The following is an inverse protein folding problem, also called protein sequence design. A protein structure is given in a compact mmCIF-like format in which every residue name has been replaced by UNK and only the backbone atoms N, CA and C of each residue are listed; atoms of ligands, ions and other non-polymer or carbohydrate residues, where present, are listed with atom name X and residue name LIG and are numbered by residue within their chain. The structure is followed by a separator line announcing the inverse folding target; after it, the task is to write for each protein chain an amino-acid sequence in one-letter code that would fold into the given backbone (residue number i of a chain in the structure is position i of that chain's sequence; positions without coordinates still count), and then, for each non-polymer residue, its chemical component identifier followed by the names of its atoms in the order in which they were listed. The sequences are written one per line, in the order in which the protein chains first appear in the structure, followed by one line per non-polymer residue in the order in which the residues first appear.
data_IF_957682029363
#
_entry.id   IF_957682029363
#
_cell.length_a   1.000
_cell.length_b   1.000
_cell.length_c   1.000
_cell.angle_alpha   90.00
_cell.angle_beta   90.00
_cell.angle_gamma   90.00
#
_symmetry.space_group_name_H-M   'P 1'
#
loop_
_entity.id
_entity.type
_entity.pdbx_description
1 polymer ?
2 non-polymer ?
3 water ?
#
# COMPACT_ATOMS: atom_id res chain seq x y z
N UNK A 9 -0.81 -25.27 2.14
CA UNK A 9 -1.85 -24.90 1.18
C UNK A 9 -3.22 -25.45 1.59
N UNK A 10 -3.62 -25.09 2.82
CA UNK A 10 -4.84 -25.59 3.43
C UNK A 10 -6.05 -25.26 2.56
N UNK A 11 -6.91 -26.26 2.36
CA UNK A 11 -8.17 -26.04 1.66
C UNK A 11 -9.28 -25.75 2.65
N UNK A 12 -10.05 -24.72 2.37
CA UNK A 12 -11.19 -24.34 3.19
C UNK A 12 -12.41 -24.52 2.32
N UNK A 13 -13.36 -25.30 2.78
CA UNK A 13 -14.53 -25.59 1.98
C UNK A 13 -15.39 -24.35 1.94
N UNK A 14 -16.01 -24.08 0.80
CA UNK A 14 -16.88 -22.92 0.71
C UNK A 14 -17.99 -22.99 1.75
N UNK A 15 -18.43 -24.21 2.09
CA UNK A 15 -19.49 -24.41 3.06
C UNK A 15 -19.03 -24.17 4.48
N UNK A 16 -17.73 -24.01 4.70
CA UNK A 16 -17.17 -23.72 6.01
C UNK A 16 -17.05 -22.23 6.26
N UNK A 17 -17.64 -21.40 5.40
CA UNK A 17 -17.54 -19.96 5.49
C UNK A 17 -18.93 -19.36 5.64
N UNK A 18 -19.07 -18.45 6.60
CA UNK A 18 -20.26 -17.62 6.73
C UNK A 18 -19.91 -16.21 6.26
N UNK A 19 -20.44 -15.80 5.11
CA UNK A 19 -20.11 -14.49 4.59
C UNK A 19 -20.98 -13.42 5.24
N UNK A 20 -20.34 -12.37 5.73
CA UNK A 20 -21.00 -11.13 6.11
C UNK A 20 -21.51 -10.24 4.98
N UNK A 21 -20.76 -10.21 3.89
CA UNK A 21 -21.08 -9.37 2.76
C UNK A 21 -21.29 -10.29 1.58
N UNK A 22 -22.36 -10.08 0.81
CA UNK A 22 -22.72 -11.02 -0.24
C UNK A 22 -21.57 -11.12 -1.23
N UNK A 23 -21.12 -12.34 -1.50
CA UNK A 23 -19.90 -12.53 -2.30
C UNK A 23 -20.15 -12.54 -3.79
N UNK A 24 -21.43 -12.49 -4.15
CA UNK A 24 -21.86 -12.30 -5.53
C UNK A 24 -21.52 -10.97 -6.16
N UNK A 25 -21.62 -9.90 -5.39
CA UNK A 25 -21.57 -8.54 -5.90
C UNK A 25 -20.35 -7.93 -6.58
N UNK A 26 -19.17 -8.15 -6.06
CA UNK A 26 -17.97 -7.52 -6.58
C UNK A 26 -17.34 -8.17 -7.81
N UNK A 27 -16.38 -7.48 -8.42
CA UNK A 27 -15.56 -8.10 -9.44
C UNK A 27 -14.51 -9.01 -8.79
N UNK A 28 -13.84 -9.79 -9.62
CA UNK A 28 -12.73 -10.60 -9.14
C UNK A 28 -11.70 -9.70 -8.47
N UNK A 29 -11.18 -10.17 -7.34
CA UNK A 29 -10.32 -9.35 -6.50
C UNK A 29 -11.03 -8.76 -5.31
N UNK A 30 -12.37 -8.67 -5.37
CA UNK A 30 -13.14 -8.18 -4.23
C UNK A 30 -12.92 -9.07 -3.03
N UNK A 31 -12.93 -8.44 -1.85
CA UNK A 31 -12.62 -9.08 -0.58
C UNK A 31 -13.85 -8.97 0.31
N UNK A 32 -14.21 -10.09 0.95
CA UNK A 32 -15.39 -10.15 1.79
C UNK A 32 -15.01 -10.54 3.20
N UNK A 33 -15.62 -9.85 4.17
CA UNK A 33 -15.53 -10.27 5.55
C UNK A 33 -16.36 -11.53 5.75
N UNK A 34 -15.79 -12.50 6.43
CA UNK A 34 -16.43 -13.77 6.65
C UNK A 34 -16.01 -14.39 7.97
N UNK A 35 -16.75 -15.42 8.34
CA UNK A 35 -16.41 -16.23 9.49
C UNK A 35 -16.05 -17.63 9.00
N UNK A 36 -14.92 -18.14 9.49
CA UNK A 36 -14.49 -19.49 9.21
C UNK A 36 -15.08 -20.35 10.32
N UNK A 37 -16.10 -21.12 9.96
CA UNK A 37 -17.04 -21.66 10.94
C UNK A 37 -16.35 -22.68 11.85
N UNK A 38 -15.66 -23.67 11.26
CA UNK A 38 -15.03 -24.72 12.03
C UNK A 38 -13.90 -24.19 12.91
N UNK A 39 -13.42 -22.98 12.65
CA UNK A 39 -12.36 -22.38 13.44
C UNK A 39 -12.84 -21.22 14.29
N UNK A 40 -14.07 -20.79 14.11
CA UNK A 40 -14.58 -19.67 14.86
C UNK A 40 -13.63 -18.47 14.72
N UNK A 41 -13.20 -18.22 13.50
CA UNK A 41 -12.28 -17.14 13.18
C UNK A 41 -12.85 -16.17 12.13
N UNK A 42 -12.73 -14.89 12.39
CA UNK A 42 -13.02 -13.86 11.40
C UNK A 42 -11.94 -13.90 10.32
N UNK A 43 -12.35 -13.80 9.07
CA UNK A 43 -11.42 -13.94 7.95
C UNK A 43 -11.79 -12.99 6.83
N UNK A 44 -10.83 -12.75 5.95
CA UNK A 44 -11.08 -12.07 4.68
C UNK A 44 -11.04 -13.10 3.56
N UNK A 45 -11.93 -12.95 2.58
CA UNK A 45 -12.00 -13.88 1.46
C UNK A 45 -11.93 -13.08 0.18
N UNK A 46 -10.89 -13.34 -0.60
CA UNK A 46 -10.73 -12.67 -1.88
C UNK A 46 -11.24 -13.60 -2.96
N UNK A 47 -12.20 -13.11 -3.73
CA UNK A 47 -12.81 -13.87 -4.81
C UNK A 47 -11.92 -13.89 -6.06
N UNK A 48 -11.72 -15.09 -6.58
CA UNK A 48 -10.86 -15.29 -7.74
C UNK A 48 -11.54 -16.12 -8.84
N UNK A 49 -11.17 -15.85 -10.09
CA UNK A 49 -11.65 -16.63 -11.20
C UNK A 49 -11.17 -18.07 -11.13
N UNK A 50 -9.89 -18.24 -10.83
CA UNK A 50 -9.31 -19.54 -10.59
C UNK A 50 -8.01 -19.34 -9.84
N UNK A 51 -7.51 -20.40 -9.23
CA UNK A 51 -6.20 -20.36 -8.61
C UNK A 51 -5.38 -21.60 -9.00
N UNK A 52 -4.12 -21.40 -9.34
CA UNK A 52 -3.22 -22.50 -9.72
C UNK A 52 -2.55 -23.16 -8.52
N UNK A 53 -2.24 -24.43 -8.59
CA UNK A 53 -1.61 -25.13 -7.52
C UNK A 53 -0.26 -24.50 -7.18
N UNK A 54 0.38 -23.93 -8.17
CA UNK A 54 1.67 -23.31 -8.01
C UNK A 54 1.62 -22.21 -6.95
N UNK A 55 0.45 -21.59 -6.78
CA UNK A 55 0.31 -20.56 -5.75
C UNK A 55 0.70 -21.06 -4.37
N UNK A 56 0.84 -22.37 -4.17
CA UNK A 56 1.19 -22.87 -2.85
C UNK A 56 2.58 -22.41 -2.42
N UNK A 57 3.43 -22.04 -3.38
CA UNK A 57 4.78 -21.61 -3.00
C UNK A 57 4.74 -20.35 -2.14
N UNK A 58 3.67 -19.55 -2.23
CA UNK A 58 3.53 -18.37 -1.40
C UNK A 58 2.77 -18.61 -0.11
N UNK A 59 2.19 -19.80 0.07
CA UNK A 59 1.38 -20.05 1.26
C UNK A 59 2.22 -20.13 2.53
N UNK A 60 3.53 -20.31 2.38
CA UNK A 60 4.42 -20.37 3.51
C UNK A 60 4.92 -19.01 4.04
N UNK A 61 4.69 -17.94 3.29
CA UNK A 61 5.14 -16.62 3.76
C UNK A 61 4.38 -16.24 5.04
N UNK A 62 5.12 -15.73 6.02
CA UNK A 62 4.52 -15.30 7.26
C UNK A 62 5.34 -14.17 7.86
N UNK A 63 4.70 -13.08 8.24
CA UNK A 63 5.42 -11.97 8.84
C UNK A 63 4.39 -11.03 9.44
N UNK A 64 4.74 -10.41 10.57
CA UNK A 64 3.76 -9.58 11.26
C UNK A 64 3.26 -8.41 10.40
N UNK A 65 3.97 -8.04 9.32
CA UNK A 65 3.52 -6.90 8.53
C UNK A 65 3.04 -7.32 7.15
N UNK A 66 2.73 -8.60 6.94
CA UNK A 66 2.01 -9.02 5.75
C UNK A 66 0.78 -9.81 6.16
N UNK A 67 -0.27 -9.71 5.36
CA UNK A 67 -1.52 -10.40 5.68
C UNK A 67 -1.29 -11.90 5.74
N UNK A 68 -1.89 -12.56 6.74
CA UNK A 68 -1.61 -13.96 7.00
C UNK A 68 -2.54 -14.89 6.19
N UNK A 69 -1.94 -15.71 5.36
CA UNK A 69 -2.68 -16.74 4.62
C UNK A 69 -3.33 -17.75 5.57
N UNK A 70 -4.60 -18.07 5.32
CA UNK A 70 -5.29 -19.12 6.07
C UNK A 70 -5.64 -20.33 5.22
N UNK A 71 -6.09 -20.13 3.99
CA UNK A 71 -6.50 -21.28 3.20
C UNK A 71 -6.99 -20.84 1.83
N UNK A 72 -7.31 -21.84 1.03
CA UNK A 72 -7.75 -21.62 -0.34
C UNK A 72 -9.07 -22.36 -0.54
N UNK A 73 -10.01 -21.71 -1.25
CA UNK A 73 -11.27 -22.32 -1.66
C UNK A 73 -11.13 -22.83 -3.09
N UNK A 74 -11.43 -24.11 -3.28
CA UNK A 74 -11.19 -24.76 -4.55
C UNK A 74 -12.39 -25.58 -5.02
N UNK A 75 -13.52 -24.92 -5.19
CA UNK A 75 -14.73 -25.58 -5.61
C UNK A 75 -15.39 -24.81 -6.73
N UNK A 76 -15.16 -25.25 -7.96
CA UNK A 76 -15.61 -24.49 -9.12
C UNK A 76 -17.11 -24.36 -9.03
N UNK A 77 -17.67 -23.20 -9.31
CA UNK A 77 -16.94 -22.01 -9.80
C UNK A 77 -16.42 -21.07 -8.71
N UNK A 78 -16.52 -21.48 -7.44
CA UNK A 78 -16.10 -20.63 -6.32
C UNK A 78 -14.62 -20.90 -6.05
N UNK A 79 -13.81 -19.89 -6.33
CA UNK A 79 -12.39 -19.90 -6.03
C UNK A 79 -12.06 -18.69 -5.16
N UNK A 80 -11.09 -18.85 -4.28
CA UNK A 80 -10.67 -17.79 -3.43
C UNK A 80 -9.50 -18.09 -2.55
N UNK A 81 -9.00 -17.06 -1.94
CA UNK A 81 -7.97 -17.16 -0.96
C UNK A 81 -8.48 -16.52 0.33
N UNK A 82 -8.21 -17.18 1.46
CA UNK A 82 -8.69 -16.78 2.75
C UNK A 82 -7.50 -16.32 3.59
N UNK A 83 -7.65 -15.16 4.19
CA UNK A 83 -6.67 -14.58 5.10
C UNK A 83 -7.27 -14.09 6.43
N UNK A 84 -6.38 -13.66 7.34
CA UNK A 84 -6.80 -12.97 8.54
C UNK A 84 -7.55 -11.69 8.16
N UNK A 85 -8.42 -11.26 9.05
CA UNK A 85 -9.16 -10.02 8.87
C UNK A 85 -8.62 -8.97 9.87
N UNK A 86 -8.21 -7.85 9.33
CA UNK A 86 -7.67 -6.81 10.15
C UNK A 86 -8.80 -5.93 10.62
N UNK A 87 -9.05 -5.90 11.90
CA UNK A 87 -10.26 -5.29 12.42
C UNK A 87 -10.43 -3.77 12.24
N UNK A 88 -9.33 -3.05 12.05
CA UNK A 88 -9.43 -1.59 11.90
C UNK A 88 -9.51 -1.07 10.45
N UNK A 89 -9.57 -1.98 9.48
CA UNK A 89 -9.86 -1.55 8.13
C UNK A 89 -8.62 -1.15 7.35
N UNK A 90 -8.89 -0.50 6.23
CA UNK A 90 -7.81 -0.19 5.29
C UNK A 90 -7.11 1.10 5.67
N UNK A 91 -5.82 1.17 5.34
CA UNK A 91 -5.03 2.36 5.61
C UNK A 91 -5.56 3.56 4.81
N UNK A 92 -6.00 3.31 3.59
CA UNK A 92 -6.51 4.39 2.76
C UNK A 92 -7.75 5.06 3.36
N UNK A 93 -8.68 4.23 3.82
CA UNK A 93 -9.90 4.74 4.44
C UNK A 93 -9.56 5.51 5.71
N UNK A 94 -8.62 5.01 6.50
CA UNK A 94 -8.22 5.70 7.71
C UNK A 94 -7.61 7.08 7.42
N UNK A 95 -6.70 7.12 6.45
CA UNK A 95 -5.97 8.35 6.15
C UNK A 95 -6.94 9.43 5.69
N UNK A 96 -7.88 9.04 4.88
CA UNK A 96 -8.76 9.98 4.22
C UNK A 96 -10.02 10.28 5.03
N UNK A 97 -10.04 9.79 6.26
CA UNK A 97 -11.09 10.05 7.23
C UNK A 97 -10.60 11.11 8.20
N UNK A 98 -11.53 11.70 8.94
CA UNK A 98 -11.11 12.63 9.98
C UNK A 98 -10.41 11.94 11.15
N UNK A 99 -10.47 10.61 11.22
CA UNK A 99 -9.77 9.91 12.31
C UNK A 99 -8.27 10.15 12.25
N UNK A 100 -7.76 10.45 11.06
CA UNK A 100 -6.31 10.58 10.85
C UNK A 100 -5.73 11.83 11.55
N UNK A 101 -6.61 12.70 12.02
CA UNK A 101 -6.21 13.86 12.80
C UNK A 101 -5.49 13.46 14.10
N UNK A 102 -5.78 12.26 14.59
CA UNK A 102 -5.13 11.75 15.80
C UNK A 102 -3.64 11.46 15.64
N UNK A 103 -3.17 11.34 14.40
CA UNK A 103 -1.80 10.89 14.13
C UNK A 103 -0.79 11.93 14.59
N UNK A 104 0.23 11.49 15.31
CA UNK A 104 1.39 12.32 15.62
C UNK A 104 2.63 11.68 15.02
N UNK A 105 3.77 12.24 15.30
CA UNK A 105 4.97 11.78 14.71
C UNK A 105 5.26 10.31 15.08
N UNK A 106 5.01 9.95 16.30
CA UNK A 106 5.24 8.59 16.75
C UNK A 106 4.38 7.60 15.95
N UNK A 107 3.13 7.97 15.73
CA UNK A 107 2.23 7.18 14.92
C UNK A 107 2.80 6.95 13.52
N UNK A 108 3.19 8.03 12.87
CA UNK A 108 3.71 7.92 11.52
C UNK A 108 4.98 7.07 11.46
N UNK A 109 5.87 7.26 12.42
CA UNK A 109 7.11 6.51 12.42
C UNK A 109 6.83 5.01 12.57
N UNK A 110 5.93 4.66 13.48
CA UNK A 110 5.60 3.27 13.69
C UNK A 110 5.00 2.65 12.42
N UNK A 111 4.05 3.34 11.81
CA UNK A 111 3.40 2.83 10.60
C UNK A 111 4.36 2.82 9.41
N UNK A 112 5.21 3.84 9.28
CA UNK A 112 6.18 3.82 8.20
C UNK A 112 7.16 2.67 8.37
N UNK A 113 7.50 2.37 9.62
CA UNK A 113 8.40 1.24 9.89
C UNK A 113 7.71 -0.09 9.61
N UNK A 114 6.42 -0.19 9.98
CA UNK A 114 5.63 -1.39 9.71
C UNK A 114 5.67 -1.77 8.24
N UNK A 115 5.32 -0.83 7.38
CA UNK A 115 5.29 -1.13 5.95
C UNK A 115 6.69 -1.47 5.44
N UNK A 116 7.68 -0.73 5.90
CA UNK A 116 9.03 -0.94 5.44
C UNK A 116 9.48 -2.34 5.81
N UNK A 117 9.15 -2.76 7.01
CA UNK A 117 9.53 -4.06 7.50
C UNK A 117 8.87 -5.20 6.73
N UNK A 118 7.60 -5.05 6.46
CA UNK A 118 6.89 -6.03 5.68
C UNK A 118 7.46 -6.11 4.28
N UNK A 119 7.76 -4.98 3.69
CA UNK A 119 8.34 -5.02 2.34
C UNK A 119 9.76 -5.59 2.36
N UNK A 120 10.53 -5.32 3.42
CA UNK A 120 11.86 -5.94 3.51
C UNK A 120 11.74 -7.45 3.60
N UNK A 121 10.78 -7.95 4.37
CA UNK A 121 10.57 -9.38 4.43
C UNK A 121 10.29 -9.96 3.05
N UNK A 122 9.35 -9.36 2.31
CA UNK A 122 9.00 -9.89 0.99
C UNK A 122 10.21 -9.88 0.05
N UNK A 123 10.94 -8.77 0.04
CA UNK A 123 12.09 -8.61 -0.84
C UNK A 123 13.29 -9.54 -0.49
N UNK A 124 13.55 -9.67 0.80
CA UNK A 124 14.81 -10.24 1.23
C UNK A 124 14.77 -11.47 2.15
N UNK A 125 13.72 -11.61 2.96
CA UNK A 125 13.70 -12.65 3.97
C UNK A 125 12.81 -13.87 3.69
N UNK A 126 11.84 -13.74 2.81
CA UNK A 126 10.87 -14.80 2.59
C UNK A 126 11.51 -15.99 1.86
N UNK A 127 10.91 -17.17 1.98
CA UNK A 127 11.40 -18.33 1.21
C UNK A 127 11.36 -18.13 -0.29
N UNK A 128 10.44 -17.29 -0.77
CA UNK A 128 10.37 -16.89 -2.17
C UNK A 128 10.42 -15.37 -2.21
N UNK A 129 11.32 -14.83 -3.01
CA UNK A 129 11.42 -13.39 -3.16
C UNK A 129 10.17 -12.85 -3.85
N UNK A 130 9.58 -11.80 -3.28
CA UNK A 130 8.37 -11.20 -3.83
C UNK A 130 8.60 -9.71 -4.08
N UNK A 131 8.41 -9.27 -5.32
CA UNK A 131 8.28 -7.86 -5.64
C UNK A 131 6.80 -7.59 -5.76
N UNK A 132 6.28 -6.64 -4.99
CA UNK A 132 4.83 -6.48 -4.93
C UNK A 132 4.28 -5.95 -6.24
N UNK A 133 4.74 -4.77 -6.62
CA UNK A 133 4.42 -4.10 -7.87
C UNK A 133 3.10 -3.36 -7.81
N UNK A 134 2.35 -3.57 -6.74
CA UNK A 134 1.09 -2.87 -6.57
C UNK A 134 0.93 -2.29 -5.17
N UNK A 135 2.03 -1.93 -4.53
CA UNK A 135 1.92 -1.39 -3.20
C UNK A 135 1.18 -0.05 -3.24
N UNK A 136 0.20 0.09 -2.37
CA UNK A 136 -0.55 1.34 -2.23
C UNK A 136 -1.35 1.26 -0.95
N UNK A 137 -1.84 2.42 -0.49
CA UNK A 137 -2.52 2.48 0.80
C UNK A 137 -3.78 1.61 0.83
N UNK A 138 -4.42 1.38 -0.29
CA UNK A 138 -5.53 0.47 -0.32
C UNK A 138 -5.11 -1.02 -0.13
N UNK A 139 -3.85 -1.28 -0.31
CA UNK A 139 -3.35 -2.63 -0.12
C UNK A 139 -2.64 -2.80 1.22
N UNK A 140 -2.96 -1.94 2.19
CA UNK A 140 -2.45 -2.07 3.55
C UNK A 140 -3.64 -2.00 4.49
N UNK A 141 -3.68 -2.89 5.48
CA UNK A 141 -4.77 -2.87 6.44
C UNK A 141 -4.22 -2.77 7.85
N UNK A 142 -5.11 -2.43 8.79
CA UNK A 142 -4.75 -2.06 10.17
C UNK A 142 -5.34 -3.11 11.09
N UNK A 143 -4.49 -3.90 11.72
CA UNK A 143 -4.99 -4.91 12.65
C UNK A 143 -5.45 -4.24 13.96
N UNK A 144 -6.09 -5.05 14.80
CA UNK A 144 -6.73 -4.54 16.01
C UNK A 144 -5.76 -3.79 16.94
N UNK A 145 -4.49 -4.19 16.95
CA UNK A 145 -3.51 -3.53 17.81
C UNK A 145 -2.73 -2.44 17.07
N UNK A 146 -3.18 -2.06 15.88
CA UNK A 146 -2.51 -1.01 15.11
C UNK A 146 -1.39 -1.48 14.21
N UNK A 147 -1.10 -2.77 14.16
CA UNK A 147 -0.05 -3.29 13.29
C UNK A 147 -0.54 -3.28 11.85
N UNK A 148 0.27 -2.73 10.95
CA UNK A 148 -0.10 -2.64 9.54
C UNK A 148 0.26 -3.94 8.83
N UNK A 149 -0.61 -4.38 7.91
CA UNK A 149 -0.43 -5.64 7.18
C UNK A 149 -0.56 -5.39 5.70
N UNK A 150 0.44 -5.82 4.92
CA UNK A 150 0.45 -5.63 3.48
C UNK A 150 -0.33 -6.76 2.81
N UNK A 151 -1.19 -6.37 1.87
CA UNK A 151 -2.11 -7.25 1.16
C UNK A 151 -1.75 -7.32 -0.33
N UNK A 152 -2.18 -8.39 -0.99
CA UNK A 152 -2.11 -8.51 -2.45
C UNK A 152 -0.70 -8.68 -3.01
N UNK A 153 0.23 -9.08 -2.15
CA UNK A 153 1.60 -9.24 -2.54
C UNK A 153 1.79 -10.34 -3.60
N UNK A 154 0.86 -11.28 -3.68
CA UNK A 154 0.95 -12.30 -4.71
C UNK A 154 0.12 -12.03 -5.95
N UNK A 155 -0.61 -10.90 -5.98
CA UNK A 155 -1.51 -10.63 -7.11
C UNK A 155 -0.77 -10.60 -8.43
N UNK A 156 0.36 -9.88 -8.49
CA UNK A 156 1.01 -9.66 -9.78
C UNK A 156 1.49 -10.95 -10.40
N UNK A 157 1.79 -11.96 -9.59
CA UNK A 157 2.23 -13.25 -10.12
C UNK A 157 1.09 -14.24 -10.28
N UNK A 158 0.14 -14.28 -9.35
CA UNK A 158 -0.80 -15.39 -9.33
C UNK A 158 -2.24 -15.04 -9.67
N UNK A 159 -2.62 -13.76 -9.60
CA UNK A 159 -3.94 -13.41 -10.10
C UNK A 159 -3.85 -11.98 -10.61
N UNK A 160 -3.02 -11.79 -11.64
CA UNK A 160 -2.90 -10.49 -12.27
C UNK A 160 -4.23 -9.98 -12.81
N UNK A 161 -5.17 -10.86 -13.05
CA UNK A 161 -6.45 -10.46 -13.60
C UNK A 161 -7.16 -9.50 -12.64
N UNK A 162 -6.88 -9.61 -11.35
CA UNK A 162 -7.52 -8.77 -10.35
C UNK A 162 -7.02 -7.34 -10.29
N UNK A 163 -5.91 -7.07 -10.93
CA UNK A 163 -5.32 -5.77 -10.88
C UNK A 163 -5.81 -4.82 -11.97
N UNK A 164 -6.49 -5.33 -12.99
CA UNK A 164 -6.91 -4.47 -14.10
C UNK A 164 -7.86 -3.31 -13.76
N UNK A 165 -8.89 -3.55 -12.94
CA UNK A 165 -9.92 -2.58 -12.63
C UNK A 165 -9.25 -1.38 -11.92
N UNK A 166 -9.55 -0.19 -12.45
CA UNK A 166 -8.87 1.05 -12.06
C UNK A 166 -7.39 0.88 -11.79
N UNK A 167 -6.78 0.43 -12.87
CA UNK A 167 -5.39 0.61 -13.08
C UNK A 167 -5.18 2.12 -13.14
N UNK A 168 -6.09 2.86 -13.75
CA UNK A 168 -5.95 4.30 -13.81
C UNK A 168 -5.91 4.87 -12.40
N UNK A 169 -6.77 4.35 -11.53
CA UNK A 169 -6.80 4.79 -10.14
C UNK A 169 -5.47 4.58 -9.40
N UNK A 170 -4.73 3.56 -9.78
CA UNK A 170 -3.43 3.25 -9.23
C UNK A 170 -2.20 3.99 -9.76
N UNK A 171 -2.34 4.75 -10.82
CA UNK A 171 -1.18 5.37 -11.40
C UNK A 171 -0.38 6.26 -10.42
N UNK A 172 -1.04 6.95 -9.53
CA UNK A 172 -0.26 7.75 -8.57
C UNK A 172 0.76 6.92 -7.76
N UNK A 173 0.50 5.65 -7.50
CA UNK A 173 1.44 4.81 -6.79
C UNK A 173 2.52 4.10 -7.60
N UNK A 174 2.41 4.13 -8.92
CA UNK A 174 3.23 3.29 -9.79
C UNK A 174 4.52 3.99 -10.21
N UNK A 175 5.63 3.29 -10.05
CA UNK A 175 6.93 3.81 -10.49
C UNK A 175 6.91 4.03 -12.00
N UNK A 176 7.67 5.02 -12.49
CA UNK A 176 7.70 5.26 -13.94
C UNK A 176 8.02 4.02 -14.76
N UNK A 177 8.96 3.18 -14.30
CA UNK A 177 9.32 1.99 -15.07
C UNK A 177 8.19 0.97 -15.09
N UNK A 178 7.29 1.01 -14.11
CA UNK A 178 6.14 0.12 -14.14
C UNK A 178 5.08 0.65 -15.10
N UNK A 179 4.88 1.95 -15.12
CA UNK A 179 3.93 2.56 -16.03
C UNK A 179 4.34 2.30 -17.49
N UNK A 180 5.64 2.30 -17.74
CA UNK A 180 6.20 2.12 -19.08
C UNK A 180 6.48 0.66 -19.48
N UNK A 181 6.25 -0.27 -18.57
CA UNK A 181 6.57 -1.68 -18.79
C UNK A 181 8.05 -1.80 -19.16
N UNK A 182 8.85 -0.96 -18.55
CA UNK A 182 10.29 -1.00 -18.65
C UNK A 182 10.82 -2.07 -17.72
N UNK A 183 12.09 -2.39 -17.81
CA UNK A 183 12.69 -3.27 -16.79
C UNK A 183 12.35 -2.79 -15.39
N UNK A 184 12.00 -3.73 -14.52
CA UNK A 184 11.52 -3.43 -13.18
C UNK A 184 12.39 -4.17 -12.16
N UNK A 185 12.78 -3.44 -11.12
CA UNK A 185 13.51 -3.99 -10.00
C UNK A 185 12.70 -3.82 -8.72
N UNK A 186 13.26 -4.31 -7.64
CA UNK A 186 12.57 -4.29 -6.37
C UNK A 186 12.23 -2.84 -5.95
N UNK A 187 13.03 -1.89 -6.43
CA UNK A 187 12.85 -0.49 -6.07
C UNK A 187 11.56 0.15 -6.64
N UNK A 188 10.86 -0.53 -7.55
CA UNK A 188 9.52 -0.06 -7.88
C UNK A 188 8.64 0.00 -6.64
N UNK A 189 8.84 -0.91 -5.69
CA UNK A 189 8.07 -0.88 -4.46
C UNK A 189 8.51 0.26 -3.53
N UNK A 190 9.79 0.63 -3.57
CA UNK A 190 10.25 1.80 -2.82
C UNK A 190 9.56 3.09 -3.29
N UNK A 191 9.39 3.23 -4.61
CA UNK A 191 8.66 4.38 -5.13
C UNK A 191 7.25 4.41 -4.57
N UNK A 192 6.54 3.29 -4.63
CA UNK A 192 5.18 3.22 -4.13
C UNK A 192 5.12 3.52 -2.63
N UNK A 193 6.07 2.96 -1.88
CA UNK A 193 6.18 3.23 -0.45
C UNK A 193 6.29 4.74 -0.20
N UNK A 194 7.10 5.44 -1.00
CA UNK A 194 7.20 6.88 -0.86
C UNK A 194 5.85 7.56 -0.99
N UNK A 195 5.01 7.07 -1.90
CA UNK A 195 3.70 7.66 -2.04
C UNK A 195 2.86 7.38 -0.80
N UNK A 196 2.96 6.16 -0.24
CA UNK A 196 2.19 5.83 0.96
C UNK A 196 2.58 6.73 2.12
N UNK A 197 3.89 6.96 2.29
CA UNK A 197 4.36 7.88 3.32
C UNK A 197 3.84 9.30 3.10
N UNK A 198 3.88 9.78 1.85
CA UNK A 198 3.29 11.08 1.55
C UNK A 198 1.82 11.15 1.95
N UNK A 199 1.07 10.07 1.71
CA UNK A 199 -0.34 10.04 2.12
C UNK A 199 -0.49 10.16 3.63
N UNK A 200 0.34 9.44 4.39
CA UNK A 200 0.24 9.52 5.85
C UNK A 200 0.55 10.92 6.35
N UNK A 201 1.54 11.58 5.73
CA UNK A 201 1.95 12.91 6.16
C UNK A 201 0.90 13.96 5.80
N UNK A 202 0.40 13.94 4.57
CA UNK A 202 -0.52 14.98 4.11
C UNK A 202 -1.97 14.61 4.31
N UNK A 203 -2.26 13.31 4.43
CA UNK A 203 -3.64 12.81 4.53
C UNK A 203 -4.49 13.32 3.37
N UNK A 204 -3.91 13.28 2.17
CA UNK A 204 -4.58 13.65 0.94
C UNK A 204 -4.50 12.49 -0.05
N UNK A 205 -5.46 12.44 -0.97
CA UNK A 205 -5.41 11.51 -2.09
C UNK A 205 -4.38 12.03 -3.10
N UNK A 206 -3.41 11.21 -3.49
CA UNK A 206 -2.37 11.69 -4.42
C UNK A 206 -2.98 12.04 -5.77
N UNK A 207 -2.54 13.17 -6.31
CA UNK A 207 -2.99 13.64 -7.63
C UNK A 207 -4.51 13.65 -7.73
N UNK A 208 -5.18 14.08 -6.67
CA UNK A 208 -6.62 13.95 -6.59
C UNK A 208 -7.32 14.70 -7.72
N UNK A 209 -8.24 14.02 -8.40
CA UNK A 209 -9.03 14.62 -9.45
C UNK A 209 -8.38 14.70 -10.81
N UNK A 210 -7.16 14.17 -10.91
CA UNK A 210 -6.38 14.16 -12.14
C UNK A 210 -6.61 12.88 -12.93
N UNK A 211 -6.69 13.00 -14.24
CA UNK A 211 -6.85 11.82 -15.07
C UNK A 211 -5.62 10.94 -14.94
N UNK A 212 -5.84 9.64 -14.85
CA UNK A 212 -4.76 8.72 -14.61
C UNK A 212 -3.68 8.71 -15.68
N UNK A 213 -4.11 8.75 -16.93
CA UNK A 213 -3.17 8.82 -18.03
C UNK A 213 -2.38 10.14 -17.92
N UNK A 214 -3.03 11.21 -17.51
CA UNK A 214 -2.31 12.46 -17.32
C UNK A 214 -1.26 12.37 -16.20
N UNK A 215 -1.63 11.78 -15.07
CA UNK A 215 -0.66 11.45 -14.03
C UNK A 215 0.50 10.66 -14.60
N UNK A 216 0.18 9.58 -15.32
CA UNK A 216 1.23 8.70 -15.82
C UNK A 216 2.21 9.46 -16.72
N UNK A 217 1.67 10.33 -17.57
CA UNK A 217 2.50 11.15 -18.47
C UNK A 217 3.37 12.12 -17.67
N UNK A 218 2.75 12.87 -16.76
CA UNK A 218 3.51 13.80 -15.91
C UNK A 218 4.62 13.09 -15.15
N UNK A 219 4.32 11.94 -14.57
CA UNK A 219 5.33 11.23 -13.78
C UNK A 219 6.45 10.74 -14.67
N UNK A 220 6.12 10.21 -15.85
CA UNK A 220 7.10 9.52 -16.67
C UNK A 220 7.90 10.51 -17.52
N UNK A 221 7.21 11.44 -18.16
CA UNK A 221 7.87 12.32 -19.13
C UNK A 221 8.36 13.62 -18.50
N UNK A 222 7.62 14.18 -17.55
CA UNK A 222 7.96 15.48 -16.99
C UNK A 222 8.63 15.39 -15.63
N UNK A 223 8.87 14.18 -15.13
CA UNK A 223 9.42 13.96 -13.79
C UNK A 223 8.59 14.65 -12.71
N UNK A 224 7.28 14.76 -12.91
CA UNK A 224 6.40 15.34 -11.89
C UNK A 224 6.32 14.41 -10.68
N UNK A 225 6.30 15.00 -9.48
CA UNK A 225 6.16 14.26 -8.23
C UNK A 225 5.19 15.01 -7.35
N UNK A 226 4.64 14.30 -6.37
CA UNK A 226 3.64 14.88 -5.47
C UNK A 226 4.24 16.07 -4.71
N UNK A 227 3.42 17.11 -4.53
CA UNK A 227 3.88 18.32 -3.85
C UNK A 227 4.20 18.04 -2.38
N UNK A 228 5.41 18.38 -1.97
CA UNK A 228 5.85 18.28 -0.59
C UNK A 228 5.73 19.68 0.05
N UNK A 229 4.86 19.88 1.03
CA UNK A 229 4.74 21.21 1.64
C UNK A 229 6.06 21.71 2.19
N UNK A 230 6.27 23.02 2.07
CA UNK A 230 7.55 23.61 2.42
C UNK A 230 7.86 23.45 3.91
N UNK A 231 6.85 23.36 4.76
CA UNK A 231 7.07 23.17 6.18
C UNK A 231 7.19 21.70 6.56
N UNK A 232 7.11 20.78 5.61
CA UNK A 232 7.37 19.38 5.92
C UNK A 232 8.82 19.23 6.41
N UNK A 233 9.06 18.51 7.52
CA UNK A 233 10.43 18.40 8.02
C UNK A 233 11.38 17.91 6.93
N UNK A 234 12.61 18.43 6.95
CA UNK A 234 13.54 18.14 5.87
C UNK A 234 13.90 16.65 5.80
N UNK A 235 13.95 15.97 6.95
CA UNK A 235 14.28 14.55 6.93
C UNK A 235 13.22 13.75 6.17
N UNK A 236 11.94 14.06 6.38
CA UNK A 236 10.87 13.39 5.64
C UNK A 236 10.92 13.77 4.16
N UNK A 237 11.15 15.04 3.86
CA UNK A 237 11.14 15.48 2.48
C UNK A 237 12.24 14.76 1.70
N UNK A 238 13.38 14.65 2.32
CA UNK A 238 14.50 13.98 1.73
C UNK A 238 14.27 12.48 1.49
N UNK A 239 13.60 11.83 2.41
CA UNK A 239 13.27 10.43 2.27
C UNK A 239 12.35 10.25 1.06
N UNK A 240 11.37 11.13 0.93
CA UNK A 240 10.48 11.05 -0.21
C UNK A 240 11.23 11.25 -1.52
N UNK A 241 12.13 12.24 -1.57
CA UNK A 241 12.89 12.48 -2.79
C UNK A 241 13.74 11.27 -3.16
N UNK A 242 14.33 10.60 -2.18
CA UNK A 242 15.09 9.40 -2.47
C UNK A 242 14.19 8.28 -3.01
N UNK A 243 13.00 8.10 -2.44
CA UNK A 243 12.10 7.05 -2.90
C UNK A 243 11.61 7.31 -4.33
N UNK A 244 11.55 8.56 -4.71
CA UNK A 244 10.96 8.97 -5.94
C UNK A 244 11.95 9.21 -7.13
N UNK A 245 13.22 8.93 -6.95
CA UNK A 245 14.18 9.14 -8.02
C UNK A 245 13.77 8.42 -9.28
N UNK A 246 13.98 9.11 -10.39
CA UNK A 246 13.74 8.54 -11.70
C UNK A 246 14.61 7.33 -11.96
N UNK A 247 15.85 7.39 -11.55
CA UNK A 247 16.75 6.28 -11.73
C UNK A 247 16.53 5.31 -10.58
N UNK A 248 15.95 4.16 -10.93
CA UNK A 248 15.49 3.19 -9.98
C UNK A 248 16.62 2.65 -9.14
N UNK A 249 17.80 2.64 -9.74
CA UNK A 249 18.99 2.12 -9.08
C UNK A 249 19.50 3.03 -7.97
N UNK A 250 19.01 4.27 -7.89
CA UNK A 250 19.43 5.16 -6.84
C UNK A 250 18.43 5.25 -5.69
N UNK A 251 17.27 4.62 -5.80
CA UNK A 251 16.32 4.59 -4.69
C UNK A 251 16.86 3.70 -3.59
N UNK A 252 16.49 3.96 -2.34
CA UNK A 252 16.94 3.07 -1.27
C UNK A 252 16.17 1.76 -1.26
N UNK A 253 16.85 0.71 -0.81
CA UNK A 253 16.21 -0.53 -0.43
C UNK A 253 15.38 -0.33 0.84
N UNK A 254 14.59 -1.36 1.18
CA UNK A 254 13.85 -1.24 2.43
C UNK A 254 14.76 -1.39 3.65
N UNK A 255 15.88 -2.11 3.52
CA UNK A 255 16.88 -2.10 4.58
C UNK A 255 17.39 -0.70 4.83
N UNK A 256 17.66 0.05 3.75
CA UNK A 256 18.15 1.42 3.91
C UNK A 256 17.07 2.33 4.49
N UNK A 257 15.82 2.18 4.05
CA UNK A 257 14.72 2.99 4.59
C UNK A 257 14.60 2.77 6.09
N UNK A 258 14.66 1.52 6.53
CA UNK A 258 14.51 1.20 7.94
C UNK A 258 15.60 1.91 8.75
N UNK A 259 16.81 1.96 8.19
CA UNK A 259 17.91 2.63 8.88
C UNK A 259 17.69 4.13 8.93
N UNK A 260 17.20 4.72 7.83
CA UNK A 260 16.82 6.13 7.80
C UNK A 260 15.79 6.42 8.87
N UNK A 261 14.76 5.58 8.98
CA UNK A 261 13.70 5.81 9.96
C UNK A 261 14.24 5.72 11.38
N UNK A 262 15.16 4.78 11.61
CA UNK A 262 15.79 4.67 12.91
C UNK A 262 16.58 5.94 13.25
N UNK A 263 17.32 6.48 12.26
CA UNK A 263 18.04 7.73 12.48
C UNK A 263 17.10 8.86 12.81
N UNK A 264 15.99 8.96 12.07
CA UNK A 264 15.01 10.00 12.33
C UNK A 264 14.41 9.85 13.73
N UNK A 265 14.18 8.62 14.19
CA UNK A 265 13.55 8.45 15.50
C UNK A 265 14.49 8.79 16.66
N UNK A 266 15.79 8.93 16.42
CA UNK A 266 16.75 9.39 17.43
C UNK A 266 16.93 10.91 17.42
N UNK A 267 16.28 11.61 16.51
CA UNK A 267 16.47 13.05 16.33
C UNK A 267 15.52 13.80 17.27
N UNK A 268 16.08 14.41 18.33
CA UNK A 268 15.24 14.99 19.38
C UNK A 268 14.47 16.21 18.91
N UNK A 269 14.95 16.88 17.88
CA UNK A 269 14.25 18.00 17.25
C UNK A 269 13.01 17.62 16.44
N UNK A 270 13.01 16.42 15.88
CA UNK A 270 12.01 16.02 14.91
C UNK A 270 10.56 15.95 15.39
N UNK A 271 10.33 15.46 16.60
CA UNK A 271 8.95 15.29 17.03
C UNK A 271 8.19 16.61 17.08
N UNK A 272 8.82 17.66 17.61
CA UNK A 272 8.16 18.94 17.62
C UNK A 272 7.95 19.51 16.21
N UNK A 273 8.96 19.39 15.37
CA UNK A 273 8.87 19.90 14.01
C UNK A 273 7.81 19.15 13.21
N UNK A 274 7.82 17.83 13.35
CA UNK A 274 6.87 17.02 12.60
C UNK A 274 5.45 17.20 13.12
N UNK A 275 5.26 17.16 14.44
CA UNK A 275 3.92 17.33 15.00
C UNK A 275 3.36 18.70 14.66
N UNK A 276 4.20 19.73 14.74
CA UNK A 276 3.77 21.07 14.32
C UNK A 276 3.37 21.06 12.85
N UNK A 277 4.10 20.32 12.02
CA UNK A 277 3.71 20.19 10.62
C UNK A 277 2.39 19.44 10.49
N UNK A 278 2.27 18.26 11.13
CA UNK A 278 1.08 17.44 10.95
C UNK A 278 -0.18 18.19 11.33
N UNK A 279 -0.11 18.98 12.38
CA UNK A 279 -1.27 19.65 12.95
C UNK A 279 -1.53 21.01 12.32
N UNK A 280 -0.71 21.36 11.35
CA UNK A 280 -0.80 22.63 10.65
C UNK A 280 -1.46 22.53 9.27
N UNK A 281 -2.19 21.46 9.00
CA UNK A 281 -2.66 21.18 7.65
C UNK A 281 -3.49 22.31 7.07
N UNK A 282 -4.20 23.04 7.91
CA UNK A 282 -5.00 24.13 7.42
C UNK A 282 -4.08 25.17 6.75
N UNK A 283 -2.87 25.31 7.25
CA UNK A 283 -1.87 26.16 6.62
C UNK A 283 -1.28 25.71 5.27
N UNK A 284 -0.88 24.45 5.14
CA UNK A 284 -0.20 24.01 3.93
C UNK A 284 -1.02 23.22 2.91
N UNK A 285 -2.27 22.96 3.21
CA UNK A 285 -3.14 22.23 2.31
C UNK A 285 -3.24 22.97 0.96
N UNK A 286 -3.25 24.30 1.03
CA UNK A 286 -3.35 25.16 -0.13
C UNK A 286 -2.17 24.96 -1.09
N UNK A 287 -1.01 24.61 -0.55
CA UNK A 287 0.14 24.33 -1.39
C UNK A 287 -0.10 23.12 -2.33
N UNK A 288 -0.67 22.06 -1.78
CA UNK A 288 -1.05 20.91 -2.58
C UNK A 288 -2.17 21.22 -3.55
N UNK A 289 -3.17 21.93 -3.08
CA UNK A 289 -4.31 22.29 -3.90
C UNK A 289 -3.88 23.20 -5.06
N UNK A 290 -2.93 24.08 -4.80
CA UNK A 290 -2.40 24.95 -5.83
C UNK A 290 -1.73 24.16 -6.95
N UNK A 291 -0.94 23.14 -6.62
CA UNK A 291 -0.34 22.34 -7.68
C UNK A 291 -1.40 21.63 -8.51
N UNK A 292 -2.41 21.11 -7.85
CA UNK A 292 -3.46 20.42 -8.57
C UNK A 292 -4.21 21.36 -9.49
N UNK A 293 -4.50 22.56 -9.03
CA UNK A 293 -5.19 23.54 -9.86
C UNK A 293 -4.31 23.84 -11.06
N UNK A 294 -3.01 23.99 -10.83
CA UNK A 294 -2.07 24.29 -11.89
C UNK A 294 -2.02 23.19 -12.92
N UNK A 295 -1.91 21.93 -12.48
CA UNK A 295 -1.86 20.80 -13.40
C UNK A 295 -3.17 20.62 -14.15
N UNK A 296 -4.30 20.81 -13.48
CA UNK A 296 -5.58 20.73 -14.16
C UNK A 296 -5.73 21.84 -15.21
N UNK A 297 -5.34 23.05 -14.83
CA UNK A 297 -5.46 24.22 -15.69
C UNK A 297 -4.60 24.11 -16.93
N UNK A 298 -3.36 23.65 -16.73
CA UNK A 298 -2.39 23.53 -17.81
C UNK A 298 -2.85 22.47 -18.79
N UNK A 299 -3.57 21.50 -18.28
CA UNK A 299 -4.18 20.50 -19.12
C UNK A 299 -5.25 21.14 -20.02
N UNK A 300 -6.00 22.09 -19.48
CA UNK A 300 -7.03 22.79 -20.22
C UNK A 300 -6.45 23.69 -21.30
#
# INVERSE_FOLDING_TARGET
GAMGSGASFVQIKFDDLQFFENCGGGSFGSVYRAKWISQDKEVAVKKLLKIEKEAEILSVLSHRNIIQFYGVILEPPNYGIVTEYASLGSLYDYINSNRSEEMDMDHIMTWATDVAKGMHYLHMEAPVKVIHRDLKSRNVVIAADGVLKICDFGASRFHNHTTHMSLVGTFPWMAPEVIQSLPVSETCDTYSYGVVLWEMLTREVPFKGLEGLQVAWLVVEKNERLTIPSSCPRSFAELLHQCWEADAKKRPSFKQIISILESMSNDTSLPDKCNSFLHNKAEWRCEIEATLERLKKLERDLSFKEQELK
#
